data_IF_980260134087
#
_entry.id   IF_980260134087
#
_cell.length_a   1.000
_cell.length_b   1.000
_cell.length_c   1.000
_cell.angle_alpha   90.00
_cell.angle_beta   90.00
_cell.angle_gamma   90.00
#
_symmetry.space_group_name_H-M   'P 1'
#
loop_
_entity.id
_entity.type
_entity.pdbx_description
1 polymer ?
#
# COMPACT_ATOMS: atom_id res chain seq x y z
N UNK A 1 -34.60 -12.68 55.44
CA UNK A 1 -33.28 -12.52 55.46
C UNK A 1 -32.71 -14.12 55.29
N UNK A 2 -31.79 -13.80 54.06
CA UNK A 2 -30.85 -14.39 53.95
C UNK A 2 -29.44 -13.73 53.24
N UNK A 3 -28.34 -14.16 54.14
CA UNK A 3 -27.09 -13.71 53.75
C UNK A 3 -26.29 -14.51 52.93
N UNK A 4 -25.67 -14.32 51.46
CA UNK A 4 -25.02 -15.20 50.64
C UNK A 4 -23.44 -14.72 51.04
N UNK A 5 -22.53 -16.09 51.12
CA UNK A 5 -21.15 -15.68 52.07
C UNK A 5 -20.68 -15.96 49.90
N UNK A 6 -20.42 -14.91 49.10
CA UNK A 6 -19.61 -14.83 48.05
C UNK A 6 -17.87 -15.29 48.32
N UNK A 7 -17.33 -16.08 48.02
CA UNK A 7 -15.67 -16.71 47.98
C UNK A 7 -14.78 -14.92 47.05
N UNK A 8 -13.85 -15.17 48.11
CA UNK A 8 -12.77 -14.04 47.13
C UNK A 8 -12.23 -14.19 45.86
N UNK A 9 -12.15 -13.42 44.63
CA UNK A 9 -11.65 -13.78 43.15
C UNK A 9 -10.68 -13.26 43.22
N UNK A 10 -9.47 -14.45 43.06
CA UNK A 10 -8.30 -14.04 42.78
C UNK A 10 -8.11 -12.57 41.51
N UNK A 11 -7.99 -11.55 41.95
CA UNK A 11 -7.88 -10.15 41.07
C UNK A 11 -6.51 -10.49 40.07
N UNK A 12 -6.54 -9.73 39.13
CA UNK A 12 -5.57 -10.11 38.18
C UNK A 12 -4.64 -8.82 38.42
N UNK A 13 -2.90 -9.05 38.36
CA UNK A 13 -1.50 -8.22 38.84
C UNK A 13 -1.40 -7.73 37.56
N UNK A 14 -1.07 -6.78 38.09
CA UNK A 14 -0.40 -5.75 36.75
C UNK A 14 0.85 -6.62 36.43
N UNK A 15 1.54 -6.32 35.30
CA UNK A 15 2.66 -6.04 35.03
C UNK A 15 4.23 -6.33 35.61
N UNK A 16 3.88 -5.57 36.94
CA UNK A 16 4.84 -5.74 37.95
C UNK A 16 4.67 -6.75 39.05
N UNK A 17 3.53 -7.29 38.93
CA UNK A 17 3.11 -8.59 40.08
C UNK A 17 2.41 -7.92 41.25
N UNK A 18 1.94 -6.60 41.54
CA UNK A 18 1.15 -5.45 42.00
C UNK A 18 -0.47 -6.14 42.20
N UNK A 19 -1.14 -5.43 43.10
CA UNK A 19 -2.56 -5.56 42.45
C UNK A 19 -3.11 -4.35 42.11
N UNK A 20 -3.88 -4.25 41.19
CA UNK A 20 -4.55 -2.92 40.84
C UNK A 20 -5.25 -2.43 42.04
N UNK A 21 -4.51 -0.90 41.57
CA UNK A 21 -5.70 -0.35 43.03
C UNK A 21 -6.57 0.49 42.43
N UNK A 22 -7.44 0.81 43.09
CA UNK A 22 -8.46 1.45 42.46
C UNK A 22 -8.32 3.14 42.58
N UNK A 23 -6.98 3.38 42.56
CA UNK A 23 -5.97 4.63 42.22
C UNK A 23 -5.70 4.63 40.64
N UNK A 24 -5.71 3.40 40.24
CA UNK A 24 -4.68 3.32 38.91
C UNK A 24 -5.92 3.10 37.88
N UNK A 25 -6.64 3.98 37.91
CA UNK A 25 -7.73 3.99 36.98
C UNK A 25 -6.81 5.57 36.06
N UNK A 26 -6.11 4.67 34.78
CA UNK A 26 -5.18 5.39 33.90
C UNK A 26 -7.05 6.53 33.04
N UNK A 27 -6.70 7.31 32.87
CA UNK A 27 -7.84 8.39 32.60
C UNK A 27 -8.47 7.82 31.11
N UNK A 28 -9.76 7.93 30.98
CA UNK A 28 -9.97 7.54 29.65
C UNK A 28 -9.55 8.60 28.44
N UNK A 29 -8.82 8.29 27.46
CA UNK A 29 -8.49 9.27 26.67
C UNK A 29 -9.79 9.76 25.94
N UNK A 30 -10.55 10.15 26.11
CA UNK A 30 -11.69 10.76 25.52
C UNK A 30 -11.25 11.20 24.25
N UNK A 31 -10.89 10.46 23.02
CA UNK A 31 -11.49 10.47 21.87
C UNK A 31 -11.84 12.02 21.52
N UNK A 32 -11.66 13.15 21.72
CA UNK A 32 -12.30 14.45 21.20
C UNK A 32 -12.52 14.15 19.80
N UNK A 33 -13.59 13.63 19.45
CA UNK A 33 -13.94 13.69 17.67
C UNK A 33 -14.62 14.98 17.59
N UNK A 34 -13.41 15.88 17.43
CA UNK A 34 -13.71 16.97 16.79
C UNK A 34 -14.31 16.95 15.78
N UNK A 35 -15.50 17.12 15.18
CA UNK A 35 -16.34 16.97 13.82
C UNK A 35 -15.38 17.27 12.53
N UNK A 36 -15.50 16.31 11.72
CA UNK A 36 -14.22 15.85 10.56
C UNK A 36 -14.32 16.97 9.48
N UNK A 37 -15.32 18.04 9.71
CA UNK A 37 -15.57 18.93 8.74
C UNK A 37 -15.22 20.11 9.04
N UNK A 38 -14.85 20.37 10.12
CA UNK A 38 -13.70 21.69 11.04
C UNK A 38 -12.42 21.88 10.47
N UNK A 39 -12.14 20.40 10.04
CA UNK A 39 -10.82 20.69 9.60
C UNK A 39 -10.46 21.17 8.36
N UNK A 40 -11.54 20.58 7.04
CA UNK A 40 -11.60 21.30 5.92
C UNK A 40 -11.75 22.66 6.21
N UNK A 41 -12.73 23.57 6.84
CA UNK A 41 -12.67 24.33 7.25
C UNK A 41 -12.17 25.45 7.17
N UNK A 42 -10.81 25.02 8.72
CA UNK A 42 -9.81 26.00 8.81
C UNK A 42 -9.06 26.19 7.48
N UNK A 43 -8.64 24.93 6.73
CA UNK A 43 -8.08 24.78 5.35
C UNK A 43 -8.58 25.99 4.39
N UNK A 44 -9.55 25.76 4.37
CA UNK A 44 -10.39 27.27 2.95
C UNK A 44 -9.94 28.28 3.97
N UNK A 45 -10.15 28.55 5.19
CA UNK A 45 -10.09 29.92 5.74
C UNK A 45 -8.74 30.24 5.78
N UNK A 46 -7.56 29.40 5.83
CA UNK A 46 -6.58 29.92 5.75
C UNK A 46 -6.15 30.09 4.57
N UNK A 47 -6.73 29.45 3.45
CA UNK A 47 -6.27 29.99 2.37
C UNK A 47 -7.36 31.41 1.57
N UNK A 48 -8.24 32.03 2.46
CA UNK A 48 -9.07 32.96 2.60
C UNK A 48 -8.49 34.42 2.96
N UNK A 49 -7.15 33.94 3.02
CA UNK A 49 -6.36 35.41 3.25
C UNK A 49 -6.89 36.79 1.98
N UNK A 50 -7.02 37.66 2.93
CA UNK A 50 -7.23 38.69 1.99
C UNK A 50 -5.88 39.74 1.47
N UNK A 51 -6.13 40.23 0.08
CA UNK A 51 -5.42 40.47 -0.53
C UNK A 51 -4.50 42.32 -0.06
N UNK A 52 -4.14 41.84 1.21
CA UNK A 52 -3.34 43.00 1.94
C UNK A 52 -2.24 42.80 1.96
N UNK A 53 -1.41 42.92 1.20
CA UNK A 53 0.50 42.94 0.90
C UNK A 53 0.74 43.95 1.79
N UNK A 54 0.69 44.45 3.09
CA UNK A 54 1.45 45.74 3.38
C UNK A 54 1.76 45.97 4.54
N UNK A 55 2.55 44.87 5.82
CA UNK A 55 2.80 45.28 6.46
C UNK A 55 4.23 44.15 6.89
N UNK A 56 4.87 44.64 6.77
CA UNK A 56 6.57 44.18 6.84
C UNK A 56 6.25 44.59 7.68
N UNK A 57 7.10 43.76 8.38
CA UNK A 57 8.30 43.61 10.20
C UNK A 57 9.45 43.34 9.51
N UNK A 58 10.41 44.29 9.92
CA UNK A 58 11.70 44.35 9.67
C UNK A 58 12.26 43.47 10.32
N UNK A 59 11.91 42.39 10.79
CA UNK A 59 12.88 41.34 11.76
C UNK A 59 12.97 39.92 11.36
N UNK A 60 12.25 39.67 10.33
CA UNK A 60 12.18 38.61 9.59
C UNK A 60 12.93 38.76 8.45
N UNK A 61 14.01 38.10 8.55
CA UNK A 61 14.70 37.93 6.95
C UNK A 61 13.99 37.14 6.18
N UNK A 62 13.13 37.28 4.97
CA UNK A 62 12.34 36.54 4.07
C UNK A 62 13.58 35.42 3.36
N UNK A 63 13.39 34.16 4.14
CA UNK A 63 13.63 32.82 3.66
C UNK A 63 13.19 32.63 2.12
N UNK A 64 13.00 33.19 1.16
CA UNK A 64 12.06 32.86 -0.03
C UNK A 64 13.87 32.05 -0.51
N UNK A 65 13.31 31.41 -2.05
CA UNK A 65 14.27 30.56 -2.64
C UNK A 65 14.93 31.74 -3.50
N UNK A 66 16.16 31.85 -3.71
CA UNK A 66 17.25 32.41 -4.07
C UNK A 66 16.86 32.72 -5.43
N UNK A 67 16.51 33.83 -5.99
CA UNK A 67 16.07 34.35 -7.50
C UNK A 67 18.10 34.24 -7.89
N UNK A 68 18.31 33.57 -8.82
CA UNK A 68 19.63 33.59 -9.31
C UNK A 68 19.56 34.74 -10.77
N UNK A 69 20.35 35.70 -9.72
CA UNK A 69 20.71 37.10 -11.19
C UNK A 69 21.60 36.21 -11.98
N UNK A 70 21.36 36.60 -12.96
CA UNK A 70 21.70 35.65 -14.64
C UNK A 70 23.64 36.73 -14.97
N UNK A 71 24.52 36.74 -13.60
CA UNK A 71 25.17 38.16 -13.86
C UNK A 71 26.52 37.13 -13.01
N UNK A 72 26.78 35.60 -13.29
CA UNK A 72 28.14 34.66 -13.33
C UNK A 72 28.58 33.77 -14.16
N UNK A 73 28.43 34.23 -15.16
CA UNK A 73 28.50 34.34 -16.43
C UNK A 73 30.49 34.03 -16.02
N UNK A 74 30.90 33.19 -15.37
CA UNK A 74 32.86 32.65 -15.12
C UNK A 74 33.13 31.60 -14.88
N UNK A 75 32.42 30.70 -14.72
CA UNK A 75 32.62 29.40 -14.12
C UNK A 75 32.00 28.27 -15.13
N UNK A 76 32.00 27.77 -16.72
CA UNK A 76 32.23 27.00 -17.20
C UNK A 76 32.84 25.63 -16.68
N UNK A 77 31.93 25.27 -15.70
CA UNK A 77 32.67 24.08 -15.17
C UNK A 77 32.61 22.85 -16.88
N UNK A 78 33.57 22.22 -17.25
CA UNK A 78 34.18 21.56 -18.74
C UNK A 78 33.61 20.45 -18.46
N UNK A 79 32.23 20.33 -19.21
CA UNK A 79 31.24 19.11 -19.45
C UNK A 79 31.81 18.72 -20.67
N UNK A 80 32.54 17.70 -20.37
CA UNK A 80 33.42 16.84 -21.39
C UNK A 80 32.53 16.53 -22.30
N UNK A 81 32.38 16.21 -23.63
CA UNK A 81 31.25 15.85 -24.22
C UNK A 81 31.31 14.29 -23.75
N UNK A 82 30.23 13.46 -23.03
CA UNK A 82 30.31 12.24 -23.15
C UNK A 82 31.04 11.20 -24.62
N UNK A 83 31.43 10.89 -24.91
CA UNK A 83 32.08 9.85 -26.37
C UNK A 83 31.04 9.26 -26.70
N UNK A 84 30.73 9.69 -27.63
CA UNK A 84 29.12 8.74 -28.25
C UNK A 84 29.68 7.79 -29.54
N UNK A 85 29.95 6.69 -28.82
CA UNK A 85 30.65 5.66 -28.62
C UNK A 85 30.97 4.26 -27.80
N UNK A 86 29.64 4.16 -28.12
CA UNK A 86 29.28 2.61 -27.04
C UNK A 86 28.20 2.53 -26.70
N UNK A 87 27.48 1.04 -27.37
CA UNK A 87 26.57 0.86 -27.82
C UNK A 87 25.43 0.57 -26.57
N UNK A 88 23.91 1.30 -26.59
CA UNK A 88 23.29 1.42 -25.48
C UNK A 88 22.66 0.48 -25.22
N UNK A 89 22.51 -1.22 -26.23
CA UNK A 89 21.38 -2.13 -26.25
C UNK A 89 22.17 -2.80 -25.32
N UNK A 90 23.35 -3.05 -25.16
CA UNK A 90 23.78 -4.28 -24.49
C UNK A 90 23.53 -3.92 -22.43
N UNK A 91 23.71 -2.36 -21.73
CA UNK A 91 23.53 -2.41 -20.90
C UNK A 91 22.03 -2.32 -20.41
N UNK A 92 21.15 -1.49 -21.52
CA UNK A 92 19.85 -1.64 -21.12
C UNK A 92 18.96 -3.25 -20.96
N UNK A 93 19.19 -3.95 -22.03
CA UNK A 93 19.24 -5.65 -21.63
C UNK A 93 19.74 -5.96 -20.07
N UNK A 94 21.03 -6.05 -20.16
CA UNK A 94 21.60 -6.54 -18.92
C UNK A 94 20.96 -5.96 -17.54
N UNK A 95 20.86 -4.87 -17.52
CA UNK A 95 20.02 -4.19 -16.69
C UNK A 95 18.65 -4.71 -16.33
N UNK A 96 17.60 -4.98 -17.54
CA UNK A 96 16.03 -5.32 -17.61
C UNK A 96 16.91 -7.00 -17.24
N UNK A 97 17.62 -7.72 -18.10
CA UNK A 97 18.17 -8.98 -17.22
C UNK A 97 18.34 -9.05 -15.60
N UNK A 98 18.77 -8.18 -15.20
CA UNK A 98 19.49 -8.15 -13.79
C UNK A 98 18.21 -8.03 -12.89
N UNK A 99 17.07 -7.13 -13.48
CA UNK A 99 15.30 -7.06 -13.41
C UNK A 99 14.77 -8.24 -13.19
N UNK A 100 14.92 -9.19 -13.96
CA UNK A 100 14.33 -10.43 -14.10
C UNK A 100 14.87 -11.44 -13.51
N UNK A 101 15.63 -11.58 -13.02
CA UNK A 101 16.76 -12.52 -12.09
C UNK A 101 16.45 -12.48 -10.84
N UNK A 102 15.30 -11.26 -10.28
CA UNK A 102 14.65 -11.21 -8.90
C UNK A 102 13.76 -12.41 -8.91
N UNK A 103 13.69 -12.95 -7.65
CA UNK A 103 12.78 -14.24 -7.12
C UNK A 103 11.47 -13.06 -7.30
N UNK A 104 10.81 -13.39 -7.81
CA UNK A 104 9.21 -12.69 -7.81
C UNK A 104 8.43 -13.26 -6.44
N UNK A 105 8.38 -11.85 -5.98
CA UNK A 105 7.92 -11.15 -4.18
C UNK A 105 6.18 -11.44 -4.46
N UNK A 106 5.69 -11.25 -3.83
CA UNK A 106 4.18 -11.41 -3.74
C UNK A 106 3.92 -10.12 -4.49
N UNK A 107 4.48 -8.99 -3.50
CA UNK A 107 4.40 -7.66 -3.93
C UNK A 107 4.28 -7.14 -5.79
N UNK A 108 5.34 -7.59 -6.14
CA UNK A 108 5.92 -7.76 -7.49
C UNK A 108 4.42 -8.24 -8.29
N UNK A 109 4.36 -9.76 -8.13
CA UNK A 109 2.55 -9.78 -8.42
C UNK A 109 1.30 -9.21 -8.33
N UNK A 110 1.03 -8.34 -7.14
CA UNK A 110 0.36 -7.75 -7.00
C UNK A 110 0.39 -6.49 -7.43
N UNK A 111 1.43 -5.69 -7.88
CA UNK A 111 1.88 -4.66 -9.02
C UNK A 111 1.17 -4.99 -10.16
N UNK A 112 1.76 -6.12 -10.94
CA UNK A 112 1.21 -6.95 -11.92
C UNK A 112 -0.03 -6.99 -12.51
N UNK A 113 -0.64 -7.60 -10.95
CA UNK A 113 -1.91 -7.54 -11.17
C UNK A 113 -3.10 -6.46 -10.77
N UNK A 114 -2.20 -5.22 -10.79
CA UNK A 114 -3.02 -4.01 -10.66
C UNK A 114 -2.57 -2.77 -12.12
N UNK A 115 -1.85 -3.41 -12.84
CA UNK A 115 -1.49 -2.70 -13.72
C UNK A 115 -3.42 -2.05 -15.03
N UNK A 116 -3.49 -1.03 -15.20
CA UNK A 116 -4.60 -1.30 -16.18
C UNK A 116 -5.87 -0.87 -15.39
N UNK A 117 -5.85 -0.67 -14.12
CA UNK A 117 -6.72 -1.05 -13.68
C UNK A 117 -7.16 -2.13 -12.88
N UNK A 118 -6.75 -2.96 -13.33
CA UNK A 118 -7.02 -4.60 -13.35
C UNK A 118 -7.15 -4.62 -11.80
N UNK A 119 -8.15 -5.92 -11.79
CA UNK A 119 -8.50 -5.76 -10.28
C UNK A 119 -8.64 -8.08 -10.07
N UNK A 120 -9.09 -8.31 -10.70
CA UNK A 120 -8.73 -9.80 -10.68
C UNK A 120 -8.67 -10.70 -12.09
N UNK A 121 -8.49 -11.60 -12.79
CA UNK A 121 -8.65 -12.40 -13.80
C UNK A 121 -9.81 -12.94 -13.87
N UNK A 122 -10.22 -12.99 -15.10
CA UNK A 122 -11.76 -13.25 -15.41
C UNK A 122 -12.28 -14.92 -14.69
N UNK A 123 -13.11 -15.44 -14.01
CA UNK A 123 -13.67 -16.45 -13.49
C UNK A 123 -12.95 -17.63 -14.18
N UNK A 124 -13.05 -17.85 -15.62
CA UNK A 124 -12.52 -19.01 -16.09
C UNK A 124 -10.48 -19.22 -16.19
N UNK A 125 -10.13 -17.65 -16.07
CA UNK A 125 -8.47 -17.48 -16.38
C UNK A 125 -8.48 -18.11 -14.74
N UNK A 126 -9.35 -17.43 -13.38
CA UNK A 126 -8.81 -17.48 -12.44
C UNK A 126 -8.99 -18.83 -12.05
N UNK A 127 -9.91 -19.41 -12.15
CA UNK A 127 -9.89 -20.96 -12.41
C UNK A 127 -8.28 -21.33 -12.82
N UNK A 128 -7.88 -21.66 -14.01
CA UNK A 128 -7.15 -21.69 -14.73
C UNK A 128 -5.48 -21.38 -13.39
N UNK A 129 -5.70 -21.07 -12.88
CA UNK A 129 -4.46 -19.99 -11.94
C UNK A 129 -4.50 -21.00 -10.83
N UNK A 130 -5.89 -21.24 -10.21
CA UNK A 130 -6.20 -21.84 -8.87
C UNK A 130 -5.53 -22.84 -9.22
N UNK A 131 -5.64 -23.66 -10.53
CA UNK A 131 -5.28 -25.13 -10.81
C UNK A 131 -3.93 -25.35 -11.05
N UNK A 132 -3.01 -24.34 -11.20
CA UNK A 132 -1.42 -24.60 -11.37
C UNK A 132 -1.00 -24.31 -9.83
N UNK A 133 -1.53 -24.41 -8.42
CA UNK A 133 -1.34 -23.97 -7.61
C UNK A 133 -0.84 -25.87 -7.33
N UNK A 134 0.50 -26.16 -6.18
CA UNK A 134 -0.22 -27.42 -5.78
C UNK A 134 -0.29 -27.33 -4.20
N UNK A 135 -0.42 -28.59 -3.93
CA UNK A 135 -1.04 -29.41 -2.26
C UNK A 135 -2.06 -28.50 -1.39
N UNK A 136 -2.95 -28.49 -2.66
CA UNK A 136 -4.39 -27.54 -1.78
C UNK A 136 -5.04 -28.18 -1.24
N UNK A 137 -5.40 -28.26 -0.13
CA UNK A 137 -6.52 -28.62 0.96
C UNK A 137 -7.82 -27.58 0.40
N UNK A 138 -9.35 -28.64 1.21
CA UNK A 138 -10.45 -28.27 0.93
C UNK A 138 -10.56 -26.37 1.41
N UNK A 139 -9.39 -26.20 2.60
CA UNK A 139 -10.09 -24.93 3.23
C UNK A 139 -8.64 -23.74 2.71
N UNK A 140 -7.73 -24.75 2.11
CA UNK A 140 -6.50 -23.01 1.66
C UNK A 140 -5.98 -23.75 0.25
N UNK A 141 -5.62 -23.14 -0.53
CA UNK A 141 -6.02 -21.44 -0.24
C UNK A 141 -7.35 -21.59 -0.55
N UNK A 142 -8.10 -20.31 -0.33
CA UNK A 142 -9.53 -19.95 -0.28
C UNK A 142 -9.74 -20.61 -1.72
N UNK A 143 -11.17 -21.01 -2.51
CA UNK A 143 -10.85 -21.81 -3.51
C UNK A 143 -11.98 -20.01 -4.42
N UNK A 144 -11.28 -20.16 -5.64
CA UNK A 144 -11.69 -18.83 -6.53
C UNK A 144 -13.18 -18.53 -6.51
N UNK A 145 -13.30 -17.12 -6.50
CA UNK A 145 -14.91 -16.62 -6.72
C UNK A 145 -15.56 -17.00 -8.15
N UNK A 146 -16.25 -18.24 -7.87
CA UNK A 146 -17.05 -18.19 -9.56
C UNK A 146 -18.21 -18.48 -9.31
N UNK A 147 -19.15 -18.11 -10.81
CA UNK A 147 -20.49 -17.65 -10.89
C UNK A 147 -21.14 -16.75 -10.47
N UNK A 148 -22.53 -16.84 -9.86
CA UNK A 148 -23.48 -15.91 -9.01
C UNK A 148 -22.52 -15.21 -7.65
N UNK A 149 -21.29 -15.87 -6.79
CA UNK A 149 -20.69 -15.52 -5.88
C UNK A 149 -19.92 -14.28 -6.38
N UNK A 150 -19.32 -14.55 -7.65
CA UNK A 150 -18.50 -13.65 -8.38
C UNK A 150 -18.95 -12.46 -8.43
N UNK A 151 -20.00 -12.26 -9.12
CA UNK A 151 -20.85 -11.28 -9.30
C UNK A 151 -21.14 -10.12 -8.35
N UNK A 152 -21.76 -11.14 -6.98
CA UNK A 152 -22.19 -10.35 -5.75
C UNK A 152 -20.77 -9.88 -4.63
N UNK A 153 -19.57 -10.18 -5.13
CA UNK A 153 -18.58 -9.91 -4.28
C UNK A 153 -18.14 -8.64 -4.59
N UNK A 154 -17.28 -7.64 -3.95
CA UNK A 154 -17.10 -6.52 -4.25
C UNK A 154 -15.32 -6.05 -4.98
N UNK A 155 -15.42 -5.66 -5.71
CA UNK A 155 -13.68 -5.83 -6.24
C UNK A 155 -12.77 -5.77 -5.04
N UNK A 156 -13.21 -5.58 -3.80
CA UNK A 156 -11.99 -5.34 -3.00
C UNK A 156 -11.43 -6.91 -2.14
N UNK A 157 -12.55 -7.55 -2.03
CA UNK A 157 -12.54 -8.86 -1.51
C UNK A 157 -11.95 -9.92 -2.57
N UNK A 158 -12.46 -10.03 -4.09
CA UNK A 158 -11.77 -10.42 -5.02
C UNK A 158 -10.32 -9.95 -4.98
N UNK A 159 -9.75 -8.80 -5.07
CA UNK A 159 -8.42 -8.55 -4.88
C UNK A 159 -7.79 -9.45 -3.65
N UNK A 160 -8.57 -9.28 -2.59
CA UNK A 160 -7.69 -9.90 -1.31
C UNK A 160 -7.87 -11.26 -1.85
N UNK A 161 -8.74 -12.12 -2.19
CA UNK A 161 -8.54 -13.48 -2.61
C UNK A 161 -7.63 -13.70 -3.59
N UNK A 162 -7.36 -13.03 -4.26
CA UNK A 162 -6.41 -13.27 -5.39
C UNK A 162 -4.82 -13.20 -4.57
N UNK A 163 -4.52 -12.61 -3.52
CA UNK A 163 -3.85 -12.15 -3.10
C UNK A 163 -3.25 -13.23 -2.25
N UNK A 164 -4.12 -14.07 -1.74
CA UNK A 164 -4.17 -15.14 -0.84
C UNK A 164 -3.47 -16.23 -2.36
N UNK A 165 -3.90 -16.58 -3.25
CA UNK A 165 -3.35 -17.29 -3.96
C UNK A 165 -2.11 -17.14 -4.36
N UNK A 166 -1.69 -15.29 -4.73
CA UNK A 166 0.13 -15.45 -4.55
C UNK A 166 0.91 -15.51 -3.40
N UNK A 167 0.37 -15.09 -1.92
CA UNK A 167 0.97 -15.86 -0.81
C UNK A 167 1.06 -17.59 -1.13
N UNK A 168 0.06 -18.30 -1.40
CA UNK A 168 0.27 -19.41 -1.03
C UNK A 168 1.40 -20.14 -2.43
N UNK A 169 1.28 -19.52 -3.45
CA UNK A 169 1.87 -19.69 -4.72
C UNK A 169 3.68 -19.75 -4.29
N UNK A 170 3.71 -18.66 -3.42
CA UNK A 170 5.70 -18.16 -3.04
C UNK A 170 5.32 -19.27 -2.06
N UNK A 171 4.56 -19.55 -1.04
CA UNK A 171 5.08 -20.62 0.41
C UNK A 171 5.39 -21.68 -0.41
N UNK A 172 5.01 -22.15 -1.85
CA UNK A 172 5.19 -23.62 -2.72
C UNK A 172 6.36 -23.32 -3.79
N UNK A 173 6.63 -22.22 -3.74
CA UNK A 173 7.96 -21.64 -4.63
C UNK A 173 7.24 -21.88 -6.33
N UNK A 174 5.87 -22.04 -6.56
CA UNK A 174 5.00 -21.94 -7.90
C UNK A 174 5.10 -20.59 -8.57
N UNK A 175 5.40 -19.49 -7.83
CA UNK A 175 5.12 -17.67 -8.10
C UNK A 175 5.48 -17.78 -9.30
N UNK A 176 7.00 -17.76 -9.80
CA UNK A 176 7.45 -17.91 -11.09
C UNK A 176 6.71 -18.14 -11.97
N UNK A 177 5.38 -18.87 -11.92
CA UNK A 177 5.22 -19.96 -12.74
C UNK A 177 3.70 -19.26 -13.41
N UNK A 178 2.73 -18.65 -12.12
CA UNK A 178 1.71 -18.14 -12.15
C UNK A 178 2.29 -16.44 -12.33
N UNK A 179 3.03 -16.07 -11.95
CA UNK A 179 3.58 -14.52 -12.73
C UNK A 179 3.57 -14.60 -14.56
N UNK A 180 4.07 -15.42 -15.09
CA UNK A 180 4.04 -16.14 -15.99
C UNK A 180 2.91 -15.94 -16.83
N UNK A 181 2.14 -16.70 -16.15
CA UNK A 181 0.92 -16.67 -17.08
C UNK A 181 0.24 -15.55 -16.97
N UNK A 182 0.18 -14.99 -15.88
CA UNK A 182 -0.90 -13.30 -15.72
C UNK A 182 0.22 -12.21 -16.60
N UNK A 183 1.22 -12.25 -17.42
CA UNK A 183 1.72 -12.15 -18.23
C UNK A 183 1.16 -12.43 -19.41
N UNK A 184 1.08 -13.28 -19.55
CA UNK A 184 0.37 -14.41 -21.01
C UNK A 184 -0.88 -14.10 -20.80
N UNK A 185 -1.77 -13.12 -20.04
CA UNK A 185 -3.52 -13.10 -19.64
C UNK A 185 -3.40 -11.95 -20.41
N UNK A 186 -4.67 -11.72 -21.93
CA UNK A 186 -4.81 -10.54 -22.41
C UNK A 186 -5.43 -9.84 -21.67
N UNK A 187 -5.60 -8.38 -22.02
CA UNK A 187 -6.65 -7.25 -20.97
C UNK A 187 -8.02 -7.87 -21.19
N UNK A 188 -9.04 -8.63 -21.95
CA UNK A 188 -10.03 -9.27 -22.30
C UNK A 188 -10.58 -9.74 -21.34
N UNK A 189 -9.15 -10.93 -21.06
CA UNK A 189 -9.28 -11.75 -19.58
C UNK A 189 -9.55 -11.32 -18.36
N UNK A 190 -9.11 -10.05 -18.30
CA UNK A 190 -9.31 -9.31 -17.14
C UNK A 190 -10.16 -8.73 -15.99
N UNK A 191 -10.69 -8.47 -15.10
CA UNK A 191 -11.70 -7.71 -14.61
C UNK A 191 -11.60 -6.27 -14.27
N UNK A 192 -11.99 -5.37 -14.46
CA UNK A 192 -11.55 -4.12 -14.10
C UNK A 192 -12.23 -3.38 -12.94
N UNK A 193 -11.69 -2.31 -12.39
CA UNK A 193 -12.68 -1.67 -11.62
C UNK A 193 -14.09 -1.38 -12.34
N UNK A 194 -14.27 -0.67 -12.82
CA UNK A 194 -15.23 0.19 -13.70
C UNK A 194 -16.21 -1.05 -14.80
N UNK A 195 -16.38 -2.22 -14.22
CA UNK A 195 -17.13 -3.11 -14.94
C UNK A 195 -17.84 -3.64 -14.01
#
# INVERSE_FOLDING_TARGET
>A
MATDKKKPDSSPLTDTGALYSARDFRAQTNAVEKDTDSAWDMWVEANKAPEDTQRIDPRYARTGPASLTNDQAGGSMSTVPAKLGEDPGTESEARLRRRTSRVATVDDAMVEARRNNRVCPRPNQWQTLYDMLPNRTKSKPTPPLIGAKWNSTPSITKRTCLREHFEWAEQHGVLAQVMNFMKALPETDWFHMND
#
